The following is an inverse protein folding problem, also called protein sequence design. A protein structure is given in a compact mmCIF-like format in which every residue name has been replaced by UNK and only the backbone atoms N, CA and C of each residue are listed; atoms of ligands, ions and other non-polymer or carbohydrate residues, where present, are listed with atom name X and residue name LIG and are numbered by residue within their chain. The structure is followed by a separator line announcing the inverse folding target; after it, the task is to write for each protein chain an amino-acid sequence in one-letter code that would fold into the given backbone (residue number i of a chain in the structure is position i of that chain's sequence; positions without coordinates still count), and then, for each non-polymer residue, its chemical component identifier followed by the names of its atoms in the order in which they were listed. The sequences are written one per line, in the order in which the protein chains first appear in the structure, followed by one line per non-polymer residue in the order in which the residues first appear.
data_IF_760766424066
#
_entry.id   IF_760766424066
#
_cell.length_a   1.000
_cell.length_b   1.000
_cell.length_c   1.000
_cell.angle_alpha   90.00
_cell.angle_beta   90.00
_cell.angle_gamma   90.00
#
_symmetry.space_group_name_H-M   'P 1'
#
loop_
_entity.id
_entity.type
_entity.pdbx_description
1 polymer ?
#
# COMPACT_ATOMS: atom_id res chain seq x y z
N UNK A 1 -0.88 37.21 -1.20
CA UNK A 1 -0.30 37.44 0.05
C UNK A 1 -0.75 36.40 1.13
N UNK A 2 -2.01 36.24 1.52
CA UNK A 2 -2.49 35.15 2.19
C UNK A 2 -2.28 33.91 1.57
N UNK A 3 -1.81 33.33 0.59
CA UNK A 3 -1.67 31.99 -0.07
C UNK A 3 0.09 31.67 0.17
N UNK A 4 1.03 32.34 -0.08
CA UNK A 4 2.34 32.52 0.40
C UNK A 4 2.43 32.49 2.18
N UNK A 5 1.34 33.21 3.25
CA UNK A 5 1.13 33.15 4.44
C UNK A 5 0.78 31.46 4.75
N UNK A 6 0.30 31.04 4.50
CA UNK A 6 -0.64 29.21 4.39
C UNK A 6 0.62 28.35 3.83
N UNK A 7 1.36 28.92 3.13
CA UNK A 7 3.01 27.91 2.01
C UNK A 7 3.77 27.91 3.29
N UNK A 8 4.13 28.92 4.16
CA UNK A 8 5.38 29.15 4.82
C UNK A 8 5.12 28.68 6.29
N UNK A 9 3.86 28.67 6.48
CA UNK A 9 3.62 27.72 7.91
C UNK A 9 3.35 26.36 7.65
N UNK A 10 2.60 26.03 6.41
CA UNK A 10 3.20 24.12 6.43
C UNK A 10 4.71 24.02 5.88
N UNK A 11 5.40 24.69 5.53
CA UNK A 11 6.58 24.38 5.08
C UNK A 11 7.30 24.93 6.46
N UNK A 12 7.47 25.60 7.58
CA UNK A 12 7.14 24.99 8.97
C UNK A 12 6.83 24.02 9.82
N UNK A 13 5.70 23.95 9.63
CA UNK A 13 5.01 22.64 10.26
C UNK A 13 5.50 21.84 9.87
N UNK A 14 5.94 21.36 8.25
CA UNK A 14 6.85 20.72 7.89
C UNK A 14 8.09 19.87 8.21
N UNK A 15 8.95 20.59 8.28
CA UNK A 15 10.19 20.86 9.12
C UNK A 15 10.67 20.54 10.33
N UNK A 16 9.30 20.99 11.60
CA UNK A 16 8.91 20.35 13.14
C UNK A 16 8.27 19.31 12.96
N UNK A 17 7.59 18.59 12.43
CA UNK A 17 6.60 17.56 12.16
C UNK A 17 7.38 15.86 11.99
N UNK A 18 7.43 15.18 13.27
CA UNK A 18 7.85 13.62 12.74
C UNK A 18 6.51 13.01 12.77
N UNK A 19 6.91 11.90 11.69
CA UNK A 19 5.45 10.97 11.62
C UNK A 19 5.70 9.49 12.59
N UNK A 20 5.15 9.97 13.33
CA UNK A 20 4.86 8.84 14.98
C UNK A 20 4.76 7.39 14.20
N UNK A 21 5.52 6.29 14.26
CA UNK A 21 5.63 4.90 14.24
C UNK A 21 3.96 4.59 13.96
N UNK A 22 2.83 4.83 14.90
CA UNK A 22 1.82 4.34 14.72
C UNK A 22 0.63 4.99 13.62
N UNK A 23 1.35 6.47 13.36
CA UNK A 23 0.66 6.89 11.94
C UNK A 23 0.99 6.32 10.81
N UNK A 24 2.39 5.76 10.90
CA UNK A 24 2.92 5.11 9.41
C UNK A 24 2.52 3.77 10.08
N UNK A 25 1.91 3.28 10.38
CA UNK A 25 1.37 1.54 10.38
C UNK A 25 -0.22 1.84 9.86
N UNK A 26 -0.60 2.62 10.94
CA UNK A 26 -2.37 2.71 9.91
C UNK A 26 -2.30 3.58 8.57
N UNK A 27 -1.29 3.61 8.25
CA UNK A 27 -1.14 4.31 5.98
C UNK A 27 -0.75 2.52 5.98
N UNK A 28 0.34 2.05 6.22
CA UNK A 28 0.65 0.71 5.48
C UNK A 28 -0.46 -0.61 5.41
N UNK A 29 -1.42 -0.77 6.96
CA UNK A 29 -2.47 -1.18 7.13
C UNK A 29 -3.18 -1.21 6.04
N UNK A 30 -4.12 -0.11 6.05
CA UNK A 30 -4.77 0.68 5.19
C UNK A 30 -4.65 0.85 3.61
N UNK A 31 -3.50 0.92 3.41
CA UNK A 31 -3.20 0.49 1.78
C UNK A 31 -3.33 -1.00 1.60
N UNK A 32 -2.36 -2.12 2.37
CA UNK A 32 -2.41 -3.23 1.86
C UNK A 32 -3.98 -3.93 1.94
N UNK A 33 -4.56 -3.75 3.35
CA UNK A 33 -6.46 -3.99 3.04
C UNK A 33 -6.78 -3.46 2.13
N UNK A 34 -6.94 -2.21 1.75
CA UNK A 34 -7.41 -2.12 -0.03
C UNK A 34 -7.13 -2.79 -1.37
N UNK A 35 -5.34 -3.06 -1.25
CA UNK A 35 -5.07 -3.67 -2.33
C UNK A 35 -5.29 -5.16 -2.20
N UNK A 36 -5.03 -6.06 -0.81
CA UNK A 36 -5.32 -7.04 -0.78
C UNK A 36 -7.20 -7.54 -1.33
N UNK A 37 -7.87 -6.73 -0.43
CA UNK A 37 -9.47 -7.04 -1.11
C UNK A 37 -9.65 -6.30 -2.96
N UNK A 38 -8.93 -5.64 -3.39
CA UNK A 38 -8.58 -5.75 -5.52
C UNK A 38 -8.28 -6.99 -5.75
N UNK A 39 -7.39 -7.64 -4.50
CA UNK A 39 -6.67 -8.82 -5.30
C UNK A 39 -7.77 -10.21 -5.33
N UNK A 40 -8.64 -10.13 -3.93
CA UNK A 40 -9.57 -10.99 -3.93
C UNK A 40 -10.82 -10.88 -5.19
N UNK A 41 -10.96 -9.31 -5.40
CA UNK A 41 -12.12 -9.44 -6.33
C UNK A 41 -11.52 -9.99 -7.50
N UNK A 42 -10.02 -10.05 -7.62
CA UNK A 42 -9.59 -10.63 -9.05
C UNK A 42 -9.64 -11.80 -9.03
N UNK A 43 -9.29 -12.60 -7.80
CA UNK A 43 -9.28 -13.64 -7.82
C UNK A 43 -10.80 -14.64 -8.34
N UNK A 44 -11.65 -14.36 -7.35
CA UNK A 44 -13.42 -14.30 -7.67
C UNK A 44 -13.40 -14.10 -9.12
N UNK A 45 -13.13 -12.97 -10.26
CA UNK A 45 -13.26 -12.96 -11.39
C UNK A 45 -12.61 -14.08 -11.98
N UNK A 46 -11.54 -13.76 -12.02
CA UNK A 46 -10.60 -14.85 -12.62
C UNK A 46 -11.02 -16.83 -12.33
N UNK A 47 -11.14 -16.90 -11.63
CA UNK A 47 -11.94 -18.08 -10.57
C UNK A 47 -13.63 -18.59 -11.29
N UNK A 48 -14.08 -17.40 -11.75
CA UNK A 48 -15.63 -17.87 -12.34
C UNK A 48 -15.64 -17.54 -13.94
N UNK A 49 -13.97 -17.44 -14.69
CA UNK A 49 -14.29 -17.22 -15.77
C UNK A 49 -13.35 -19.12 -16.06
N UNK A 50 -13.15 -19.96 -15.38
CA UNK A 50 -12.94 -20.95 -15.39
C UNK A 50 -11.20 -21.15 -15.42
N UNK A 51 -10.61 -20.22 -14.28
CA UNK A 51 -8.97 -20.48 -14.25
C UNK A 51 -9.49 -20.31 -12.84
N UNK A 52 -8.47 -21.43 -11.87
CA UNK A 52 -8.79 -21.66 -11.01
C UNK A 52 -7.32 -21.21 -10.31
N UNK A 53 -7.44 -19.87 -9.05
CA UNK A 53 -5.84 -19.43 -8.47
C UNK A 53 -5.89 -20.39 -7.64
N UNK A 54 -4.01 -20.81 -7.95
CA UNK A 54 -3.87 -21.93 -6.62
C UNK A 54 -3.28 -21.32 -5.64
N UNK A 55 -3.27 -22.17 -4.27
CA UNK A 55 -2.76 -21.07 -3.16
C UNK A 55 -1.36 -20.31 -3.34
N UNK A 56 -0.68 -21.18 -3.75
CA UNK A 56 0.65 -20.75 -4.05
C UNK A 56 0.94 -19.53 -5.13
N UNK A 57 -0.09 -19.22 -6.35
CA UNK A 57 -0.52 -18.22 -6.84
C UNK A 57 -0.63 -17.19 -6.44
N UNK A 58 -1.81 -17.47 -5.29
CA UNK A 58 -2.59 -16.35 -4.71
C UNK A 58 -1.52 -15.29 -3.48
N UNK A 59 -1.14 -16.61 -2.76
CA UNK A 59 0.32 -15.73 -1.72
C UNK A 59 1.43 -14.78 -2.57
N UNK A 60 1.70 -15.58 -4.43
CA UNK A 60 2.51 -14.20 -4.85
C UNK A 60 1.85 -12.98 -4.94
N UNK A 61 0.08 -13.18 -5.15
CA UNK A 61 -0.12 -11.88 -6.01
C UNK A 61 -0.36 -10.98 -4.35
N UNK A 62 -0.73 -11.36 -2.95
CA UNK A 62 -0.47 -10.86 -1.59
C UNK A 62 0.79 -10.42 -1.66
N UNK A 63 1.84 -11.23 -2.02
CA UNK A 63 3.49 -10.50 -1.49
C UNK A 63 3.67 -9.48 -2.75
N UNK A 64 3.36 -9.35 -4.07
CA UNK A 64 3.05 -7.77 -4.93
C UNK A 64 2.57 -7.17 -4.07
N UNK A 65 1.23 -6.86 -3.76
CA UNK A 65 1.04 -5.55 -2.91
C UNK A 65 2.01 -4.92 -1.69
N UNK A 66 2.36 -6.32 -1.12
CA UNK A 66 3.49 -5.76 0.25
C UNK A 66 4.88 -5.49 -0.37
N UNK A 67 5.44 -6.16 -1.18
CA UNK A 67 6.90 -5.58 -2.00
C UNK A 67 6.26 -3.96 -2.22
N UNK A 68 5.15 -3.85 -3.49
CA UNK A 68 5.29 -2.34 -3.89
C UNK A 68 5.03 -1.51 -2.32
N UNK A 69 4.13 -1.80 -1.29
CA UNK A 69 4.73 -0.87 -0.17
C UNK A 69 5.93 -1.43 0.80
N UNK A 70 6.54 -1.64 0.88
CA UNK A 70 8.03 -2.29 1.16
C UNK A 70 8.82 -1.24 0.34
N UNK A 71 9.10 -1.68 -1.15
CA UNK A 71 10.00 -0.63 -1.75
C UNK A 71 9.51 1.11 -1.57
N UNK A 72 8.40 1.52 -1.51
CA UNK A 72 8.41 3.10 -1.67
C UNK A 72 7.56 3.68 -0.50
N UNK A 73 7.56 2.98 0.78
CA UNK A 73 6.72 3.31 1.99
C UNK A 73 7.59 4.67 2.47
N UNK A 74 9.25 4.78 2.83
CA UNK A 74 9.15 6.14 3.38
C UNK A 74 8.94 7.59 2.32
N UNK A 75 8.85 6.96 0.55
CA UNK A 75 7.89 8.29 -0.07
C UNK A 75 6.63 8.27 0.27
N UNK A 76 5.86 7.12 0.32
CA UNK A 76 4.18 7.25 1.06
C UNK A 76 4.01 8.12 2.20
N UNK A 77 4.73 7.60 3.15
CA UNK A 77 4.92 8.51 4.51
C UNK A 77 4.96 9.97 4.45
N UNK A 78 5.80 9.83 3.93
CA UNK A 78 6.57 11.54 4.01
C UNK A 78 5.34 12.40 2.92
N UNK A 79 4.85 11.53 1.24
CA UNK A 79 3.87 12.09 0.94
C UNK A 79 2.28 12.32 1.41
N UNK A 80 2.36 11.57 2.74
CA UNK A 80 0.88 11.28 3.28
C UNK A 80 0.98 12.43 4.38
N UNK A 81 2.16 12.82 4.82
CA UNK A 81 2.49 14.23 6.36
C UNK A 81 2.02 15.08 5.12
N UNK A 82 3.04 15.46 3.99
CA UNK A 82 2.60 16.46 2.77
C UNK A 82 1.66 16.64 2.47
N UNK A 83 1.07 16.23 2.18
CA UNK A 83 -0.64 15.86 2.20
C UNK A 83 -1.40 16.67 3.04
N UNK A 84 -1.61 15.85 3.86
CA UNK A 84 -2.20 15.98 5.68
C UNK A 84 -1.80 17.23 6.04
N UNK A 85 -0.93 18.01 5.70
CA UNK A 85 -0.43 19.13 6.54
C UNK A 85 -0.76 20.48 5.47
N UNK A 86 -0.90 20.30 4.06
CA UNK A 86 -0.99 21.40 2.75
C UNK A 86 -2.82 21.30 2.78
N UNK A 87 -3.34 20.34 3.57
CA UNK A 87 -4.95 20.44 3.52
C UNK A 87 -5.53 20.77 5.10
N UNK A 88 -4.51 21.50 5.91
CA UNK A 88 -4.50 22.16 7.05
C UNK A 88 -5.35 21.36 8.21
N UNK A 89 -4.85 19.96 7.77
CA UNK A 89 -5.14 18.68 8.51
C UNK A 89 -4.31 18.07 9.88
N UNK A 90 -4.71 17.71 10.89
CA UNK A 90 -3.75 17.00 11.68
C UNK A 90 -3.07 15.98 11.35
N UNK A 91 -1.88 15.16 12.12
CA UNK A 91 -0.90 14.19 11.55
C UNK A 91 -1.62 13.14 12.71
N UNK A 92 -2.49 12.48 12.12
CA UNK A 92 -3.29 11.16 13.06
C UNK A 92 -3.68 10.00 12.28
N UNK A 93 -4.12 8.86 12.67
CA UNK A 93 -4.18 7.80 12.45
C UNK A 93 -5.38 7.47 11.33
N UNK A 94 -6.35 8.26 11.70
CA UNK A 94 -6.98 8.39 10.79
C UNK A 94 -6.92 9.28 9.39
N UNK A 95 -6.53 10.11 9.41
CA UNK A 95 -5.41 10.79 7.77
C UNK A 95 -4.76 10.05 7.05
N UNK A 96 -3.97 9.97 8.47
CA UNK A 96 -3.08 8.35 7.61
C UNK A 96 -3.38 7.11 7.41
N UNK A 97 -4.51 6.73 7.92
CA UNK A 97 -5.44 5.43 7.39
C UNK A 97 -6.26 6.36 5.91
N UNK A 98 -6.23 7.34 5.63
CA UNK A 98 -7.10 7.47 4.78
C UNK A 98 -6.20 7.98 3.33
N UNK A 99 -4.96 8.42 3.54
CA UNK A 99 -3.91 8.37 2.62
C UNK A 99 -3.57 6.87 2.00
N UNK A 100 -3.58 6.14 3.04
CA UNK A 100 -3.31 4.47 2.94
C UNK A 100 -4.27 4.39 1.81
N UNK A 101 -5.03 4.34 1.73
CA UNK A 101 -6.48 4.13 0.92
C UNK A 101 -6.16 4.61 -0.52
N UNK A 102 -6.03 5.68 -0.34
CA UNK A 102 -5.78 6.70 -1.93
C UNK A 102 -4.35 6.10 -2.32
N UNK A 103 -3.62 5.76 -1.65
CA UNK A 103 -2.32 5.19 -2.03
C UNK A 103 -2.28 3.96 -2.56
N UNK A 104 -3.13 3.12 -1.79
CA UNK A 104 -3.44 1.61 -2.53
C UNK A 104 -4.60 1.82 -3.98
N UNK A 105 -4.91 2.77 -4.30
CA UNK A 105 -6.36 3.01 -5.07
C UNK A 105 -5.00 3.33 -6.02
N UNK A 106 -4.57 4.20 -6.11
CA UNK A 106 -3.37 4.96 -6.98
C UNK A 106 -2.30 3.50 -7.56
N UNK A 107 -2.27 2.57 -6.88
CA UNK A 107 -0.98 1.64 -6.82
C UNK A 107 -1.55 0.38 -7.50
N UNK A 108 -3.15 -0.06 -7.06
CA UNK A 108 -3.72 -0.84 -8.19
C UNK A 108 -3.69 -0.86 -9.41
N UNK A 109 -3.37 0.19 -10.29
CA UNK A 109 -2.80 -0.05 -11.50
C UNK A 109 -1.46 -1.11 -12.23
N UNK A 110 -0.32 -0.51 -10.97
CA UNK A 110 0.34 -0.85 -11.39
C UNK A 110 0.82 -2.47 -11.00
N UNK A 111 -0.17 -2.64 -9.98
CA UNK A 111 -0.54 -4.44 -9.61
C UNK A 111 -1.21 -5.31 -10.58
N UNK A 112 -2.25 -4.26 -11.13
CA UNK A 112 -3.12 -5.01 -12.34
C UNK A 112 -2.37 -5.83 -13.09
N UNK A 113 -1.25 -5.36 -14.04
CA UNK A 113 -0.14 -5.97 -14.49
C UNK A 113 0.82 -7.44 -14.08
N UNK A 114 0.98 -7.03 -13.10
CA UNK A 114 1.44 -8.43 -12.15
C UNK A 114 0.42 -9.38 -12.05
N UNK A 115 -1.14 -8.86 -12.04
CA UNK A 115 -1.92 -9.77 -11.46
C UNK A 115 -1.97 -10.91 -12.98
N UNK A 116 -2.16 -10.00 -13.86
CA UNK A 116 -2.39 -10.68 -15.15
C UNK A 116 -1.62 -11.54 -15.20
N UNK A 117 -0.30 -11.18 -15.22
CA UNK A 117 1.35 -12.15 -15.23
C UNK A 117 0.87 -13.64 -14.90
N UNK A 118 0.51 -13.53 -13.46
CA UNK A 118 0.38 -14.64 -12.70
C UNK A 118 -1.19 -15.69 -13.22
N UNK A 119 -1.75 -15.12 -13.68
CA UNK A 119 -2.98 -15.87 -14.48
C UNK A 119 -2.20 -16.66 -15.84
N UNK A 120 -1.04 -16.63 -16.15
CA UNK A 120 -0.12 -16.82 -17.50
C UNK A 120 0.73 -17.67 -17.17
N UNK A 121 0.85 -18.01 -15.61
CA UNK A 121 1.57 -18.97 -14.99
C UNK A 121 1.01 -20.35 -14.90
N UNK A 122 2.08 -21.03 -15.38
CA UNK A 122 1.60 -22.76 -15.17
C UNK A 122 1.39 -23.00 -13.98
N UNK A 123 0.09 -24.32 -13.87
CA UNK A 123 -0.24 -24.76 -12.69
C UNK A 123 0.73 -25.19 -11.53
N UNK A 124 1.83 -25.86 -11.85
CA UNK A 124 2.76 -25.86 -11.53
C UNK A 124 3.99 -25.04 -10.59
N UNK A 125 3.04 -23.85 -10.53
CA UNK A 125 3.68 -22.53 -9.68
C UNK A 125 4.34 -23.18 -8.17
N UNK A 126 5.06 -22.08 -7.90
CA UNK A 126 5.64 -22.42 -6.49
C UNK A 126 5.85 -20.81 -5.66
N UNK A 127 5.13 -20.38 -5.05
CA UNK A 127 5.46 -19.51 -4.08
C UNK A 127 6.71 -19.31 -3.43
N UNK A 128 7.74 -18.50 -3.99
CA UNK A 128 9.40 -17.88 -3.42
C UNK A 128 9.34 -17.93 -1.50
N UNK A 129 10.06 -18.67 -1.11
CA UNK A 129 10.07 -18.56 0.46
C UNK A 129 10.35 -17.08 1.20
N UNK A 130 10.50 -16.14 0.28
CA UNK A 130 10.64 -14.54 0.73
C UNK A 130 9.02 -14.56 0.80
N UNK A 131 8.23 -14.25 -0.37
CA UNK A 131 6.65 -14.62 -0.60
C UNK A 131 6.12 -14.75 0.31
N UNK A 132 6.22 -15.99 0.42
CA UNK A 132 5.54 -16.69 2.24
C UNK A 132 5.59 -16.14 3.49
N UNK A 133 7.22 -15.66 3.41
CA UNK A 133 7.62 -14.92 4.63
C UNK A 133 7.16 -13.72 4.80
N UNK A 134 6.77 -12.92 4.13
CA UNK A 134 6.64 -11.37 3.85
C UNK A 134 4.93 -11.36 3.84
N UNK A 135 4.30 -12.36 3.38
CA UNK A 135 2.90 -12.40 3.42
C UNK A 135 2.51 -13.24 4.90
N UNK A 136 3.21 -13.42 5.44
CA UNK A 136 2.76 -13.82 6.59
C UNK A 136 3.20 -12.87 8.09
N UNK A 137 3.73 -11.68 7.51
CA UNK A 137 4.16 -10.55 8.73
C UNK A 137 2.97 -10.15 8.85
N UNK A 138 2.73 -9.48 10.11
CA UNK A 138 1.60 -8.12 10.31
C UNK A 138 2.35 -7.04 9.52
N UNK A 139 1.07 -6.32 8.99
CA UNK A 139 1.06 -5.73 7.78
C UNK A 139 2.31 -4.22 8.22
N UNK A 140 1.92 -3.72 9.94
CA UNK A 140 2.18 -2.66 10.26
C UNK A 140 3.98 -3.06 10.54
N UNK A 141 4.24 -3.98 10.40
CA UNK A 141 5.65 -4.47 11.40
C UNK A 141 6.48 -4.85 9.67
N UNK A 142 6.04 -4.27 8.84
CA UNK A 142 6.82 -4.62 7.27
C UNK A 142 7.53 -3.81 7.15
N UNK A 143 8.42 -4.12 6.60
CA UNK A 143 9.84 -2.71 6.67
C UNK A 143 9.65 -1.94 5.39
N UNK A 144 10.30 -0.67 5.67
CA UNK A 144 10.53 -0.03 4.57
C UNK A 144 11.52 0.13 3.95
N UNK A 145 11.46 0.06 3.00
CA UNK A 145 12.88 -0.21 2.03
C UNK A 145 13.71 1.44 1.56
#
# INVERSE_FOLDING_TARGET
VLLCVLLMAICAADKKSTVSKENAAAMKVAMIKFLDSRTDRFKKRIEKIGYPITPPQYTTLLYYNRERLMDWCHNYVEVSKKIILLGGNKLNKKNFARMGRIIGWKNQWILKRRQWHMVRVMRRYKASAIAKKIVAMKVADLPCN
#
